data_IF_058256602988
#
_entry.id   IF_058256602988
#
_cell.length_a   1.000
_cell.length_b   1.000
_cell.length_c   1.000
_cell.angle_alpha   90.00
_cell.angle_beta   90.00
_cell.angle_gamma   90.00
#
_symmetry.space_group_name_H-M   'P 1'
#
loop_
_entity.id
_entity.type
_entity.pdbx_description
1 polymer ?
#
# COMPACT_ATOMS: atom_id res chain seq x y z
N UNK A 1 -6.11 -4.13 24.64
CA UNK A 1 -6.00 -5.00 23.30
C UNK A 1 -5.30 -5.73 23.60
N UNK A 2 -5.52 -7.11 23.61
CA UNK A 2 -4.26 -7.93 23.31
C UNK A 2 -3.16 -7.75 22.96
N UNK A 3 -2.32 -7.96 22.84
CA UNK A 3 -0.80 -8.22 22.69
C UNK A 3 -0.81 -8.65 20.64
N UNK A 4 -1.80 -9.59 20.56
CA UNK A 4 -1.43 -10.44 18.96
C UNK A 4 -2.39 -9.88 17.99
N UNK A 5 -3.52 -8.68 18.90
CA UNK A 5 -4.27 -7.79 17.62
C UNK A 5 -3.70 -6.33 17.32
N UNK A 6 -2.55 -6.24 18.42
CA UNK A 6 -2.03 -4.62 17.89
C UNK A 6 -1.01 -5.38 17.11
N UNK A 7 -0.34 -6.45 16.89
CA UNK A 7 0.86 -7.16 16.25
C UNK A 7 -0.11 -6.69 14.92
N UNK A 8 -1.05 -7.62 14.74
CA UNK A 8 -2.03 -7.37 13.11
C UNK A 8 -2.22 -6.59 12.29
N UNK A 9 -2.62 -5.54 13.84
CA UNK A 9 -2.86 -4.02 13.35
C UNK A 9 -1.46 -3.42 12.70
N UNK A 10 -0.48 -3.71 13.64
CA UNK A 10 1.01 -2.68 13.14
C UNK A 10 1.46 -3.25 11.89
N UNK A 11 1.13 -4.47 11.59
CA UNK A 11 1.44 -5.63 9.74
C UNK A 11 0.89 -4.94 8.78
N UNK A 12 -0.72 -5.03 9.02
CA UNK A 12 -1.65 -4.49 8.20
C UNK A 12 -1.33 -2.79 7.68
N UNK A 13 -1.14 -2.22 8.73
CA UNK A 13 -0.31 -0.62 8.93
C UNK A 13 1.06 -0.49 7.69
N UNK A 14 1.80 -1.37 8.17
CA UNK A 14 2.84 -1.76 7.59
C UNK A 14 2.98 -2.27 6.23
N UNK A 15 1.93 -2.98 5.58
CA UNK A 15 1.96 -3.58 4.56
C UNK A 15 1.53 -2.01 3.31
N UNK A 16 0.20 -1.30 4.10
CA UNK A 16 0.09 -0.50 3.37
C UNK A 16 0.88 0.68 3.52
N UNK A 17 1.90 1.16 4.17
CA UNK A 17 3.16 1.51 3.64
C UNK A 17 3.41 1.61 2.91
N UNK A 18 4.30 -0.04 2.70
CA UNK A 18 5.05 -0.75 1.46
C UNK A 18 4.46 -0.32 0.19
N UNK A 19 3.23 -0.64 0.12
CA UNK A 19 2.20 -1.07 -1.20
C UNK A 19 1.80 0.27 -1.71
N UNK A 20 1.37 0.97 -1.13
CA UNK A 20 0.23 2.42 -0.97
C UNK A 20 0.85 3.81 -0.51
N UNK A 21 1.31 3.60 0.40
CA UNK A 21 1.47 4.67 0.97
C UNK A 21 2.94 5.41 0.29
N UNK A 22 3.82 4.84 0.78
CA UNK A 22 5.33 5.28 0.16
C UNK A 22 5.43 5.24 -1.55
N UNK A 23 5.37 4.48 -2.06
CA UNK A 23 4.62 4.45 -3.71
C UNK A 23 3.87 6.03 -4.51
N UNK A 24 2.64 5.91 -3.33
CA UNK A 24 2.28 7.24 -3.73
C UNK A 24 2.70 8.87 -3.38
N UNK A 25 3.98 8.93 -1.97
CA UNK A 25 4.58 10.10 -2.15
C UNK A 25 5.71 9.74 -3.04
N UNK A 26 6.20 8.61 -3.74
CA UNK A 26 7.74 9.07 -4.21
C UNK A 26 7.15 9.17 -5.41
N UNK A 27 5.89 8.79 -6.22
CA UNK A 27 5.24 9.28 -7.20
C UNK A 27 4.83 10.42 -7.40
N UNK A 28 4.39 11.35 -6.34
CA UNK A 28 3.33 13.22 -6.23
C UNK A 28 4.83 13.55 -6.18
N UNK A 29 5.98 13.35 -5.27
CA UNK A 29 7.21 14.62 -5.07
C UNK A 29 8.00 13.95 -6.26
N UNK A 30 8.05 12.73 -7.25
CA UNK A 30 8.88 12.78 -8.39
C UNK A 30 8.81 14.41 -9.65
N UNK A 31 10.90 14.72 -9.05
CA UNK A 31 10.69 15.99 -9.76
C UNK A 31 10.51 15.72 -11.30
N UNK A 32 9.60 16.20 -12.21
CA UNK A 32 9.21 15.94 -13.66
C UNK A 32 8.03 15.27 -13.74
N UNK A 33 7.16 14.47 -12.74
CA UNK A 33 6.11 14.32 -12.87
C UNK A 33 4.65 15.16 -13.40
N UNK A 34 4.76 14.50 -14.48
CA UNK A 34 3.06 15.37 -15.66
C UNK A 34 1.88 15.42 -14.62
N UNK A 35 0.88 16.83 -14.78
CA UNK A 35 -0.02 16.25 -14.46
C UNK A 35 -0.75 15.14 -14.76
N UNK A 36 -0.83 14.80 -16.19
CA UNK A 36 -1.43 13.97 -16.50
C UNK A 36 -1.07 12.57 -16.08
N UNK A 37 0.14 12.38 -15.85
CA UNK A 37 0.90 11.23 -14.96
C UNK A 37 0.17 11.05 -13.75
N UNK A 38 0.42 11.51 -13.00
CA UNK A 38 -0.29 11.75 -11.81
C UNK A 38 -1.78 11.56 -12.09
N UNK A 39 -2.38 11.91 -12.77
CA UNK A 39 -4.32 11.61 -12.82
C UNK A 39 -4.10 10.66 -13.29
N UNK A 40 -3.43 9.43 -13.94
CA UNK A 40 -3.48 8.43 -14.60
C UNK A 40 -2.79 7.38 -13.16
N UNK A 41 -2.03 7.99 -12.39
CA UNK A 41 -1.42 7.09 -11.32
C UNK A 41 -2.90 7.18 -10.14
N UNK A 42 -3.47 7.80 -9.90
CA UNK A 42 -4.40 8.28 -8.92
C UNK A 42 -5.90 7.36 -9.61
N UNK A 43 -5.75 7.55 -10.78
CA UNK A 43 -7.00 6.62 -11.42
C UNK A 43 -6.52 5.14 -10.85
N UNK A 44 -5.25 4.76 -11.47
CA UNK A 44 -4.95 3.51 -11.12
C UNK A 44 -5.27 3.05 -9.60
N UNK A 45 -4.62 3.96 -8.61
CA UNK A 45 -4.64 3.32 -7.04
C UNK A 45 -6.03 3.35 -6.59
N UNK A 46 -7.14 4.47 -7.22
CA UNK A 46 -8.28 4.64 -7.10
C UNK A 46 -9.39 3.25 -7.42
N UNK A 47 -9.15 2.74 -8.14
CA UNK A 47 -9.24 1.63 -9.28
C UNK A 47 -8.75 0.35 -7.53
N UNK A 48 -7.95 0.76 -8.29
CA UNK A 48 -7.08 -0.94 -6.97
C UNK A 48 -7.61 -0.91 -5.66
N UNK A 49 -7.89 0.06 -5.03
CA UNK A 49 -8.24 0.07 -3.43
C UNK A 49 -9.64 -0.06 -3.33
N UNK A 50 -10.24 -0.48 -4.40
CA UNK A 50 -11.84 -0.98 -4.78
C UNK A 50 -11.73 -2.52 -4.78
N UNK A 51 -11.01 -3.28 -4.61
CA UNK A 51 -10.01 -4.33 -4.68
C UNK A 51 -9.65 -5.56 -3.63
N UNK A 52 -10.33 -6.56 -3.48
CA UNK A 52 -9.95 -7.23 -2.29
C UNK A 52 -7.76 -7.19 -2.62
N UNK A 53 -6.98 -7.56 -1.21
CA UNK A 53 -5.56 -7.47 -1.66
C UNK A 53 -5.48 -9.41 -2.41
N UNK A 54 -4.39 -9.26 -3.15
CA UNK A 54 -3.90 -10.28 -3.26
C UNK A 54 -3.10 -11.17 -2.60
N UNK A 55 -3.08 -12.47 -2.51
CA UNK A 55 -2.55 -13.78 -1.69
C UNK A 55 -0.91 -13.45 -1.87
N UNK A 56 -0.27 -12.44 -2.50
CA UNK A 56 0.92 -12.31 -2.03
C UNK A 56 1.16 -10.69 -1.46
N UNK A 57 -0.11 -10.18 -0.95
CA UNK A 57 -0.11 -8.80 -0.48
C UNK A 57 0.94 -8.43 0.72
N UNK A 58 1.66 -9.85 1.28
CA UNK A 58 2.62 -9.59 2.55
C UNK A 58 3.64 -10.15 2.03
N UNK A 59 3.88 -10.62 0.82
CA UNK A 59 5.60 -11.06 0.40
C UNK A 59 6.49 -10.33 0.25
N UNK A 60 5.87 -8.78 -0.41
CA UNK A 60 6.23 -7.59 -1.03
C UNK A 60 7.29 -8.14 -2.06
N UNK A 61 7.01 -9.18 -2.54
CA UNK A 61 7.42 -9.51 -4.01
C UNK A 61 7.55 -8.56 -4.98
N UNK A 62 5.93 -8.07 -4.97
CA UNK A 62 5.27 -7.89 -6.85
C UNK A 62 4.10 -6.31 -5.88
N UNK A 63 4.46 -5.72 -6.71
CA UNK A 63 3.49 -4.15 -6.38
C UNK A 63 2.00 -5.07 -6.30
N UNK A 64 1.19 -4.75 -5.02
CA UNK A 64 -0.41 -4.59 -5.13
C UNK A 64 -1.00 -3.97 -6.23
N UNK A 65 -0.69 -3.01 -6.29
CA UNK A 65 -1.33 -2.09 -7.54
C UNK A 65 -0.75 -1.58 -8.44
N UNK A 66 -1.79 -2.32 -9.58
CA UNK A 66 -0.64 -2.14 -11.01
C UNK A 66 -0.16 -0.95 -11.83
N UNK A 67 -0.86 0.11 -11.41
CA UNK A 67 -0.43 1.32 -11.42
C UNK A 67 0.82 1.85 -10.77
N UNK A 68 1.74 1.34 -9.64
CA UNK A 68 2.76 1.32 -9.25
C UNK A 68 3.69 -0.09 -9.55
N UNK A 69 4.95 0.87 -10.64
CA UNK A 69 5.54 -0.21 -11.42
C UNK A 69 6.58 -0.73 -10.44
N UNK A 70 7.03 -1.93 -11.12
CA UNK A 70 8.34 -3.18 -10.28
C UNK A 70 9.23 -1.73 -10.02
N UNK A 71 9.67 -0.98 -10.96
CA UNK A 71 11.04 0.10 -10.59
C UNK A 71 10.53 0.68 -9.31
N UNK A 72 9.46 1.30 -9.30
CA UNK A 72 9.02 2.39 -8.46
C UNK A 72 8.71 1.23 -6.89
N UNK A 73 7.91 0.32 -6.71
CA UNK A 73 8.40 -0.46 -6.11
C UNK A 73 9.52 -0.79 -4.93
N UNK A 74 10.17 -0.91 -6.11
CA UNK A 74 11.92 -1.50 -5.95
C UNK A 74 12.25 -0.56 -5.38
N UNK A 75 12.41 0.39 -5.41
CA UNK A 75 12.88 1.84 -5.60
C UNK A 75 12.59 2.39 -3.60
N UNK A 76 11.27 2.19 -3.42
CA UNK A 76 10.68 2.24 -1.92
C UNK A 76 11.06 1.53 -1.15
N UNK A 77 10.86 -0.34 -2.04
CA UNK A 77 11.78 -1.38 -0.64
C UNK A 77 12.94 -0.82 -0.25
N UNK A 78 13.92 -0.57 -1.48
CA UNK A 78 15.30 -0.09 -0.93
C UNK A 78 15.33 1.33 0.41
N UNK A 79 14.19 2.07 0.91
CA UNK A 79 14.36 2.67 1.65
C UNK A 79 14.03 1.72 3.31
N UNK A 80 13.72 0.89 3.36
CA UNK A 80 13.39 -0.33 3.99
C UNK A 80 14.41 -0.69 4.13
N UNK A 81 14.77 -1.09 5.22
CA UNK A 81 16.17 -2.30 5.46
C UNK A 81 15.65 -4.21 5.47
N UNK A 82 16.35 -4.55 4.47
CA UNK A 82 15.68 -6.09 4.17
C UNK A 82 15.10 -6.90 5.47
N UNK A 83 15.77 -6.56 6.59
CA UNK A 83 15.34 -7.06 8.09
C UNK A 83 13.78 -6.45 8.63
N UNK A 84 13.69 -5.27 8.12
CA UNK A 84 12.05 -4.92 8.61
C UNK A 84 11.42 -5.28 7.40
N UNK A 85 11.68 -5.46 6.41
CA UNK A 85 10.47 -6.22 5.45
C UNK A 85 10.12 -7.75 5.89
N UNK A 86 11.32 -8.39 5.78
CA UNK A 86 11.25 -9.67 6.32
C UNK A 86 10.63 -9.99 7.67
N UNK A 87 10.68 -9.21 8.57
CA UNK A 87 10.36 -9.24 9.95
C UNK A 87 8.33 -9.23 9.25
N UNK A 88 8.29 -7.85 9.11
CA UNK A 88 6.77 -7.89 8.86
C UNK A 88 6.27 -8.92 8.18
N UNK A 89 6.96 -9.12 7.08
CA UNK A 89 6.40 -10.44 6.41
C UNK A 89 6.19 -11.84 7.02
N UNK A 90 7.25 -11.74 8.11
CA UNK A 90 7.22 -13.22 9.11
C UNK A 90 6.05 -13.58 10.02
N UNK A 91 5.76 -12.04 10.95
CA UNK A 91 4.82 -11.90 11.61
C UNK A 91 3.40 -11.76 10.16
N UNK A 92 3.41 -11.46 9.97
CA UNK A 92 2.16 -11.22 8.62
C UNK A 92 1.54 -13.03 8.33
N UNK A 93 2.70 -13.49 7.87
CA UNK A 93 2.34 -15.07 7.96
C UNK A 93 1.81 -16.26 8.91
N UNK A 94 2.18 -15.61 9.89
CA UNK A 94 1.17 -16.34 11.20
C UNK A 94 -0.15 -16.11 11.33
N UNK A 95 -0.24 -14.23 11.09
CA UNK A 95 -2.00 -13.65 11.37
C UNK A 95 -1.98 -14.11 9.78
N UNK A 96 -2.26 -14.11 8.75
CA UNK A 96 -2.71 -13.79 7.16
C UNK A 96 -3.92 -13.33 7.23
N UNK A 97 -4.69 -14.69 7.87
CA UNK A 97 -6.38 -13.95 7.40
C UNK A 97 -6.93 -12.65 8.45
N UNK A 98 -6.43 -12.81 9.43
CA UNK A 98 -6.00 -11.34 10.36
C UNK A 98 -5.92 -10.20 9.86
N UNK A 99 -4.70 -9.96 9.28
CA UNK A 99 -3.97 -8.97 8.37
C UNK A 99 -5.17 -8.64 7.09
N UNK A 100 -4.92 -9.80 6.18
CA UNK A 100 -6.03 -9.59 4.96
C UNK A 100 -6.98 -9.19 5.59
N UNK A 101 -8.14 -9.47 5.89
CA UNK A 101 -9.39 -8.80 7.02
C UNK A 101 -9.61 -7.74 7.20
N UNK A 102 -8.32 -7.28 7.85
CA UNK A 102 -8.32 -5.61 8.34
C UNK A 102 -7.78 -4.70 6.95
N UNK A 103 -7.59 -5.46 6.58
CA UNK A 103 -6.76 -4.18 5.01
C UNK A 103 -8.05 -4.26 4.38
N UNK A 104 -8.54 -4.95 3.76
CA UNK A 104 -10.05 -5.04 3.12
C UNK A 104 -10.82 -4.29 3.52
N UNK A 105 -10.90 -4.45 4.50
CA UNK A 105 -11.78 -3.67 5.46
C UNK A 105 -11.60 -2.02 5.46
N UNK A 106 -10.26 -1.73 5.32
CA UNK A 106 -9.40 -0.58 5.50
C UNK A 106 -9.78 0.38 4.14
N UNK A 107 -9.46 -0.51 2.69
CA UNK A 107 -9.43 -0.26 1.10
C UNK A 107 -10.56 1.07 1.18
N UNK A 108 -11.95 0.49 1.35
CA UNK A 108 -13.05 1.09 0.53
C UNK A 108 -12.85 2.76 1.31
N UNK A 109 -12.45 2.81 2.49
CA UNK A 109 -12.10 3.81 3.32
C UNK A 109 -10.98 4.58 2.44
N UNK A 110 -9.65 3.85 2.70
CA UNK A 110 -8.82 4.98 2.47
C UNK A 110 -9.46 5.46 0.76
N UNK A 111 -10.00 4.62 -0.52
CA UNK A 111 -10.97 5.06 -1.57
C UNK A 111 -11.41 6.09 -1.73
N UNK A 112 -12.48 6.08 -0.66
CA UNK A 112 -12.94 7.10 -0.53
C UNK A 112 -12.45 8.46 0.01
N UNK A 113 -11.44 8.63 0.57
CA UNK A 113 -10.41 9.41 0.93
C UNK A 113 -9.78 9.88 -0.24
N UNK A 114 -9.17 9.07 -0.64
CA UNK A 114 -8.29 9.65 -2.69
C UNK A 114 -9.09 10.20 -2.86
N UNK A 115 -10.83 10.11 -3.61
CA UNK A 115 -11.66 10.33 -4.45
C UNK A 115 -12.00 12.05 -3.86
N UNK A 116 -11.85 12.06 -2.52
CA UNK A 116 -12.29 13.27 -1.94
C UNK A 116 -10.78 14.61 -1.70
N UNK A 117 -10.04 14.01 -2.03
CA UNK A 117 -8.86 15.00 -2.22
C UNK A 117 -8.74 15.16 -3.33
N UNK A 118 -9.07 14.10 -4.33
CA UNK A 118 -9.17 14.41 -5.99
C UNK A 118 -9.99 15.80 -6.16
N UNK A 119 -11.39 15.98 -5.65
CA UNK A 119 -12.26 16.43 -6.09
C UNK A 119 -11.91 18.01 -5.22
N UNK A 120 -11.03 18.04 -3.98
CA UNK A 120 -10.58 19.36 -3.93
C UNK A 120 -9.52 20.04 -4.39
N UNK A 121 -9.01 19.22 -5.29
CA UNK A 121 -7.64 19.61 -6.29
C UNK A 121 -7.73 19.88 -7.96
N UNK A 122 -9.23 19.75 -8.04
CA UNK A 122 -9.76 19.98 -9.43
C UNK A 122 -11.41 20.82 -9.45
#
# INVERSE_FOLDING_TARGET
MELPYLKVVLVAFACLGVHLVEPFYARTIEKGATHTQLREFYKGLHTGLGQPISDNYTTFTTPEYPVVSDKLFSSVKKTYTEEVLNSVSDVAAEHLDEVRKLTDLMLPHLKTVLARQRRAMG
#
